data_IF_240005065798
#
_entry.id   IF_240005065798
#
_cell.length_a   1.000
_cell.length_b   1.000
_cell.length_c   1.000
_cell.angle_alpha   90.00
_cell.angle_beta   90.00
_cell.angle_gamma   90.00
#
_symmetry.space_group_name_H-M   'P 1'
#
loop_
_entity.id
_entity.type
_entity.pdbx_description
1 polymer ?
#
# COMPACT_ATOMS: atom_id res chain seq x y z
N UNK A 1 5.84 -5.51 -9.75
CA UNK A 1 6.88 -4.46 -9.08
C UNK A 1 7.19 -3.39 -10.24
N UNK A 2 7.41 -1.97 -8.99
CA UNK A 2 7.26 -0.82 -9.47
C UNK A 2 8.77 -0.49 -9.24
N UNK A 3 9.43 0.54 -9.70
CA UNK A 3 10.77 0.96 -9.52
C UNK A 3 10.75 2.53 -10.07
N UNK A 4 11.33 3.59 -8.77
CA UNK A 4 11.13 5.01 -8.88
C UNK A 4 12.18 5.14 -8.26
N UNK A 5 12.87 6.39 -8.75
CA UNK A 5 13.73 7.06 -7.61
C UNK A 5 12.86 7.81 -6.37
N UNK A 6 13.86 8.55 -5.50
CA UNK A 6 13.22 9.39 -4.59
C UNK A 6 14.11 10.87 -5.17
N UNK A 7 14.01 12.07 -4.12
CA UNK A 7 14.17 13.21 -4.65
C UNK A 7 15.56 13.11 -4.30
N UNK A 8 16.55 11.81 -3.84
CA UNK A 8 17.81 12.59 -3.33
C UNK A 8 18.48 10.85 -4.34
N UNK A 9 17.97 10.68 -5.04
CA UNK A 9 18.82 9.77 -6.32
C UNK A 9 18.53 8.30 -6.29
N UNK A 10 18.16 8.32 -4.96
CA UNK A 10 17.76 6.60 -4.60
C UNK A 10 16.93 5.73 -5.26
N UNK A 11 17.87 4.80 -6.06
CA UNK A 11 16.42 3.80 -6.62
C UNK A 11 15.64 3.00 -5.35
N UNK A 12 14.39 3.37 -5.34
CA UNK A 12 13.24 3.06 -4.62
C UNK A 12 12.39 1.34 -5.46
N UNK A 13 12.60 0.38 -5.02
CA UNK A 13 12.08 -1.34 -5.35
C UNK A 13 10.98 -1.98 -4.77
N UNK A 14 10.11 -1.94 -5.05
CA UNK A 14 9.03 -2.96 -4.55
C UNK A 14 7.73 -2.87 -5.30
N UNK A 15 6.49 -3.43 -5.01
CA UNK A 15 6.18 -3.66 -3.91
C UNK A 15 6.08 -5.42 -3.67
N UNK A 16 6.23 -5.88 -2.41
CA UNK A 16 5.22 -7.01 -2.53
C UNK A 16 3.85 -7.00 -1.55
N UNK A 17 2.94 -8.05 -1.81
CA UNK A 17 1.24 -7.52 -0.74
C UNK A 17 1.61 -9.29 -0.34
N UNK A 18 0.95 -9.30 0.56
CA UNK A 18 0.78 -10.87 1.64
C UNK A 18 0.22 -10.57 2.74
N UNK A 19 -0.87 -11.16 2.69
CA UNK A 19 -1.97 -11.70 3.38
C UNK A 19 -1.11 -12.21 4.62
N UNK A 20 -0.82 -11.41 5.36
CA UNK A 20 -0.06 -11.87 6.98
C UNK A 20 -0.92 -11.09 8.14
N UNK A 21 -2.17 -10.69 8.47
CA UNK A 21 -2.54 -9.75 9.51
C UNK A 21 -1.65 -8.78 9.56
N UNK A 22 -1.33 -8.34 11.09
CA UNK A 22 -0.61 -7.32 11.25
C UNK A 22 0.41 -7.41 11.82
N UNK A 23 1.31 -8.61 11.18
CA UNK A 23 2.81 -8.94 10.83
C UNK A 23 3.47 -7.72 10.36
N UNK A 24 4.67 -7.00 10.64
CA UNK A 24 5.41 -5.96 10.33
C UNK A 24 6.83 -6.59 9.75
N UNK A 25 7.22 -7.86 10.22
CA UNK A 25 8.97 -8.64 10.61
C UNK A 25 9.09 -8.47 9.13
N UNK A 26 10.07 -8.61 8.57
CA UNK A 26 10.79 -8.52 7.32
C UNK A 26 10.61 -9.96 7.25
N UNK A 27 10.20 -10.24 5.76
CA UNK A 27 10.02 -11.74 5.23
C UNK A 27 11.59 -12.10 4.00
N UNK A 28 12.41 -12.58 4.88
CA UNK A 28 13.87 -12.38 3.70
C UNK A 28 13.49 -13.18 2.18
N UNK A 29 12.39 -13.86 2.45
CA UNK A 29 12.26 -14.79 1.36
C UNK A 29 11.72 -13.70 -0.04
N UNK A 30 11.04 -13.07 0.33
CA UNK A 30 10.52 -11.78 -0.30
C UNK A 30 11.14 -10.88 -0.66
N UNK A 31 11.97 -10.32 0.05
CA UNK A 31 13.14 -9.41 -0.28
C UNK A 31 14.18 -10.14 -1.36
N UNK A 32 14.46 -11.55 -1.00
CA UNK A 32 14.77 -11.88 -2.28
C UNK A 32 14.11 -12.06 -3.53
N UNK A 33 12.97 -12.47 -3.61
CA UNK A 33 12.17 -12.51 -4.80
C UNK A 33 11.98 -11.04 -5.68
N UNK A 34 11.78 -9.93 -4.62
CA UNK A 34 12.04 -8.75 -5.21
C UNK A 34 13.41 -8.46 -5.66
N UNK A 35 14.67 -8.74 -4.80
CA UNK A 35 16.06 -8.68 -5.24
C UNK A 35 16.61 -9.39 -7.12
N UNK A 36 15.84 -10.67 -7.06
CA UNK A 36 16.46 -11.34 -7.94
C UNK A 36 15.46 -10.60 -9.49
N UNK A 37 14.04 -10.47 -9.16
CA UNK A 37 13.47 -9.57 -10.36
C UNK A 37 13.81 -7.99 -10.44
N UNK A 38 14.53 -7.73 -9.35
CA UNK A 38 15.31 -6.21 -9.88
C UNK A 38 16.27 -6.59 -10.55
N UNK A 39 17.03 -7.66 -10.18
CA UNK A 39 18.04 -7.64 -11.41
C UNK A 39 18.06 -8.02 -12.61
N UNK A 40 16.84 -8.78 -12.63
CA UNK A 40 16.47 -8.84 -14.57
C UNK A 40 16.59 -7.55 -15.08
N UNK A 41 15.75 -6.16 -14.08
CA UNK A 41 16.34 -4.39 -15.30
C UNK A 41 17.47 -4.17 -15.16
N UNK A 42 17.83 -4.17 -13.64
CA UNK A 42 19.03 -3.93 -13.45
C UNK A 42 20.18 -4.67 -13.23
N UNK A 43 20.91 -4.89 -14.04
CA UNK A 43 22.19 -6.18 -14.35
C UNK A 43 22.80 -5.72 -12.78
N UNK A 44 23.54 -4.45 -12.74
CA UNK A 44 24.48 -3.68 -11.98
C UNK A 44 24.17 -4.32 -10.31
N UNK A 45 22.94 -4.50 -9.95
CA UNK A 45 21.86 -5.24 -8.57
C UNK A 45 22.82 -6.75 -8.21
N UNK A 46 22.92 -7.39 -9.61
CA UNK A 46 23.60 -8.60 -9.17
C UNK A 46 24.95 -8.98 -8.71
N UNK A 47 25.55 -7.60 -8.72
CA UNK A 47 26.99 -7.90 -8.52
C UNK A 47 27.14 -7.28 -7.05
N UNK A 48 25.91 -6.38 -6.42
CA UNK A 48 25.75 -6.02 -4.71
C UNK A 48 25.42 -7.54 -3.72
N UNK A 49 26.03 -7.09 -2.11
CA UNK A 49 25.96 -8.02 -1.36
C UNK A 49 24.59 -7.69 -0.82
N UNK A 50 23.50 -8.77 -1.44
CA UNK A 50 21.94 -8.93 -0.71
C UNK A 50 22.11 -8.83 0.67
N UNK A 51 23.09 -9.72 1.83
CA UNK A 51 23.20 -9.83 2.83
C UNK A 51 23.61 -8.45 3.61
N UNK A 52 24.35 -7.28 2.63
CA UNK A 52 24.75 -6.16 3.28
C UNK A 52 23.43 -5.56 3.22
N UNK A 53 23.12 -5.32 2.01
CA UNK A 53 21.49 -4.75 2.21
C UNK A 53 20.45 -4.58 3.01
N UNK A 54 20.03 -6.15 3.63
CA UNK A 54 19.29 -6.04 4.39
C UNK A 54 19.73 -5.80 5.75
N UNK A 55 21.25 -6.10 6.46
CA UNK A 55 21.92 -5.47 7.42
C UNK A 55 21.86 -3.84 7.51
N UNK A 56 21.22 -3.02 5.98
CA UNK A 56 21.50 -1.20 5.88
C UNK A 56 20.21 -1.09 6.68
N UNK A 57 19.10 -1.88 6.63
CA UNK A 57 17.83 -1.69 7.15
C UNK A 57 17.01 -0.55 6.41
N UNK A 58 17.60 -0.38 5.17
CA UNK A 58 17.01 0.04 3.78
C UNK A 58 15.67 -0.34 3.17
N UNK A 59 14.82 -1.37 4.25
CA UNK A 59 13.47 -2.29 3.75
C UNK A 59 12.85 -1.64 4.92
N UNK A 60 11.31 -1.07 3.69
CA UNK A 60 10.38 -0.54 4.61
C UNK A 60 9.23 -1.57 4.91
N UNK A 61 8.49 -1.74 5.54
CA UNK A 61 7.52 -2.54 5.75
C UNK A 61 6.05 -1.66 6.43
N UNK A 62 4.83 -2.22 5.87
CA UNK A 62 4.03 -1.08 6.31
C UNK A 62 2.54 -1.86 6.02
N UNK A 63 1.43 -1.80 6.65
CA UNK A 63 0.42 -2.22 6.50
C UNK A 63 -0.51 -1.20 5.26
N UNK A 64 -1.38 -2.12 4.92
CA UNK A 64 -2.14 -1.57 3.55
C UNK A 64 -3.29 -1.64 4.21
N UNK A 65 -4.49 -1.13 4.33
CA UNK A 65 -5.85 -1.55 4.38
C UNK A 65 -6.69 -2.02 3.43
N UNK A 66 -7.23 -3.34 3.42
CA UNK A 66 -7.46 -4.03 2.11
C UNK A 66 -8.92 -4.30 3.06
N UNK A 67 -10.00 -4.37 1.39
CA UNK A 67 -11.46 -5.22 1.62
C UNK A 67 -11.08 -6.16 1.06
N UNK A 68 -12.02 -7.35 1.30
CA UNK A 68 -12.03 -8.42 0.62
C UNK A 68 -12.69 -8.33 -1.18
N UNK A 69 -14.08 -7.69 -1.08
CA UNK A 69 -14.41 -7.12 -2.50
C UNK A 69 -13.40 -5.72 -3.28
N UNK A 70 -12.24 -5.91 -2.73
CA UNK A 70 -11.21 -4.84 -3.58
C UNK A 70 -11.91 -3.35 -3.40
N UNK A 71 -12.73 -2.73 -2.85
CA UNK A 71 -13.07 -1.29 -2.79
C UNK A 71 -13.00 -0.72 -1.86
N UNK A 72 -12.32 0.56 -1.73
CA UNK A 72 -12.43 1.27 -0.36
C UNK A 72 -14.08 1.63 -0.18
N UNK A 73 -13.72 2.25 1.43
CA UNK A 73 -15.60 2.04 1.88
C UNK A 73 -14.78 3.54 2.50
N UNK A 74 -15.66 4.53 1.88
CA UNK A 74 -15.95 5.89 2.62
C UNK A 74 -17.72 5.78 2.67
N UNK A 75 -17.88 6.00 4.41
CA UNK A 75 -18.82 6.32 4.63
C UNK A 75 -18.95 6.79 6.13
N UNK A 76 -20.89 7.10 6.35
CA UNK A 76 -20.74 7.14 8.16
C UNK A 76 -20.59 5.53 9.14
N UNK A 77 -20.41 5.49 10.26
CA UNK A 77 -20.51 4.24 10.78
C UNK A 77 -21.85 3.61 11.91
N UNK A 78 -22.58 2.83 11.13
CA UNK A 78 -23.63 2.98 11.82
C UNK A 78 -23.89 2.78 13.36
N UNK A 79 -24.52 3.53 13.89
CA UNK A 79 -24.77 3.13 15.25
C UNK A 79 -23.85 4.82 15.56
N UNK A 80 -23.34 5.25 14.93
CA UNK A 80 -22.60 5.99 15.35
C UNK A 80 -21.98 7.33 14.83
N UNK A 81 -23.60 8.60 15.51
CA UNK A 81 -23.57 10.25 14.92
C UNK A 81 -22.04 10.63 15.06
N UNK A 82 -22.50 11.41 13.48
CA UNK A 82 -20.96 12.06 13.26
C UNK A 82 -19.70 11.61 13.14
N UNK A 83 -19.91 9.61 12.71
CA UNK A 83 -18.06 9.12 12.80
C UNK A 83 -18.90 8.61 11.19
N UNK A 84 -17.82 9.66 10.47
CA UNK A 84 -16.98 8.35 9.01
C UNK A 84 -15.84 7.69 9.08
N UNK A 85 -16.07 6.78 8.12
CA UNK A 85 -14.77 5.94 7.87
C UNK A 85 -14.54 6.15 6.28
N UNK A 86 -12.99 6.48 6.37
CA UNK A 86 -12.42 5.79 4.89
C UNK A 86 -11.69 5.19 5.03
N UNK A 87 -11.45 3.92 4.51
CA UNK A 87 -10.37 3.02 4.58
C UNK A 87 -10.40 2.02 3.19
N UNK A 88 -9.87 1.06 3.54
CA UNK A 88 -9.46 -0.12 2.42
C UNK A 88 -8.67 -0.07 1.17
N UNK A 89 -8.37 1.45 0.63
CA UNK A 89 -8.06 1.67 -0.09
C UNK A 89 -6.62 0.97 -0.78
N UNK A 90 -6.12 0.20 0.01
CA UNK A 90 -4.69 -0.96 -0.41
C UNK A 90 -3.70 0.20 -0.94
N UNK A 91 -3.30 -0.20 -1.85
CA UNK A 91 -1.73 0.59 -2.44
C UNK A 91 -2.14 2.24 -3.16
N UNK A 92 -3.58 2.10 -3.31
CA UNK A 92 -3.91 3.61 -3.82
C UNK A 92 -4.31 4.34 -2.76
N UNK A 93 -4.19 4.11 -1.84
CA UNK A 93 -4.74 5.48 -0.69
C UNK A 93 -3.75 6.83 -0.76
N UNK A 94 -2.41 6.83 -1.33
CA UNK A 94 -2.05 7.97 -1.95
C UNK A 94 -2.56 9.21 -2.75
N UNK A 95 -3.09 8.20 -4.23
CA UNK A 95 -3.60 8.95 -5.73
C UNK A 95 -4.97 9.16 -4.92
N UNK A 96 -5.82 8.58 -4.36
CA UNK A 96 -7.33 8.60 -3.68
C UNK A 96 -7.42 9.71 -2.52
N UNK A 97 -6.40 10.15 -2.07
CA UNK A 97 -6.36 10.89 -0.88
C UNK A 97 -7.00 12.62 -1.50
N UNK A 98 -6.81 12.94 -2.14
CA UNK A 98 -7.67 14.45 -2.52
C UNK A 98 -8.96 14.17 -2.74
N UNK A 99 -9.50 13.08 -3.84
CA UNK A 99 -10.86 12.92 -3.50
C UNK A 99 -11.50 12.82 -3.04
N UNK A 100 -10.69 11.88 -1.32
CA UNK A 100 -11.11 11.73 0.06
C UNK A 100 -11.82 13.11 0.61
N UNK A 101 -10.82 14.14 0.18
CA UNK A 101 -11.06 15.07 1.19
C UNK A 101 -12.39 16.30 0.70
N UNK A 102 -12.45 16.17 -0.79
CA UNK A 102 -13.51 16.95 -1.24
C UNK A 102 -14.69 16.05 -0.89
N UNK A 103 -15.29 15.13 -1.22
CA UNK A 103 -16.18 14.02 -0.33
C UNK A 103 -16.55 14.40 1.08
N UNK A 104 -15.27 14.59 1.65
CA UNK A 104 -16.01 14.22 3.43
C UNK A 104 -16.31 15.74 3.49
N UNK A 105 -15.04 16.72 2.70
CA UNK A 105 -16.04 18.29 3.03
C UNK A 105 -16.97 18.95 2.72
N UNK A 106 -17.60 18.22 1.48
CA UNK A 106 -18.94 18.67 1.51
C UNK A 106 -20.19 17.70 1.58
N UNK A 107 -20.13 16.56 2.33
CA UNK A 107 -21.12 16.50 3.17
C UNK A 107 -22.81 15.84 2.61
N UNK A 108 -22.33 16.33 1.01
CA UNK A 108 -23.52 16.13 -0.13
C UNK A 108 -23.28 14.77 -1.04
N UNK A 109 -22.57 14.13 -0.98
CA UNK A 109 -22.54 12.90 -1.81
C UNK A 109 -23.46 11.80 -1.03
N UNK A 110 -25.01 11.08 -1.52
CA UNK A 110 -25.88 10.05 -1.35
C UNK A 110 -24.78 8.77 -1.23
N UNK A 111 -24.37 8.27 -0.30
CA UNK A 111 -24.03 6.89 -0.21
C UNK A 111 -24.44 5.88 -1.61
N UNK A 112 -25.57 6.23 -2.67
CA UNK A 112 -26.00 5.50 -3.69
C UNK A 112 -24.81 6.20 -5.00
N UNK A 113 -24.71 7.76 -5.28
CA UNK A 113 -23.62 8.16 -5.86
C UNK A 113 -22.43 7.87 -5.58
N UNK A 114 -21.61 7.94 -4.58
CA UNK A 114 -20.50 7.32 -4.39
C UNK A 114 -20.43 5.63 -4.54
N UNK A 115 -21.42 4.90 -4.33
CA UNK A 115 -21.07 3.31 -4.89
C UNK A 115 -21.44 3.55 -6.37
N UNK A 116 -21.92 4.71 -7.06
CA UNK A 116 -21.92 4.18 -8.48
C UNK A 116 -21.12 5.19 -8.94
N UNK A 117 -20.17 5.67 -8.66
CA UNK A 117 -19.08 6.80 -9.20
C UNK A 117 -17.58 5.70 -9.06
N UNK A 118 -17.07 5.60 -7.80
CA UNK A 118 -16.21 5.14 -7.02
C UNK A 118 -16.17 4.01 -6.42
N UNK A 119 -17.36 3.48 -6.82
CA UNK A 119 -16.94 1.87 -6.66
C UNK A 119 -17.09 1.22 -5.60
N UNK A 120 -17.82 1.82 -4.38
CA UNK A 120 -16.86 1.66 -3.00
C UNK A 120 -17.89 0.31 -1.94
N UNK A 121 -17.46 -0.13 -1.21
CA UNK A 121 -17.71 -1.67 -0.72
C UNK A 121 -18.65 -1.28 0.48
N UNK A 122 -19.38 -2.09 1.53
CA UNK A 122 -19.81 -2.59 2.16
C UNK A 122 -18.60 -2.87 3.40
N UNK A 123 -19.05 -2.60 5.08
CA UNK A 123 -17.80 -2.99 5.94
C UNK A 123 -18.26 -4.39 6.15
N UNK A 124 -17.64 -5.49 5.80
CA UNK A 124 -17.50 -7.13 5.81
C UNK A 124 -16.07 -7.35 5.41
N UNK A 125 -15.36 -8.02 6.87
CA UNK A 125 -14.14 -8.59 7.05
C UNK A 125 -12.81 -8.28 7.39
N UNK A 126 -12.17 -8.70 7.40
CA UNK A 126 -10.86 -8.55 7.92
C UNK A 126 -9.54 -7.36 7.14
N UNK A 127 -9.06 -6.45 7.50
CA UNK A 127 -8.77 -5.24 7.27
C UNK A 127 -7.00 -5.19 6.58
N UNK A 128 -6.48 -6.24 6.79
CA UNK A 128 -5.24 -6.21 6.81
C UNK A 128 -4.40 -6.61 5.74
N UNK A 129 -3.52 -5.86 4.76
CA UNK A 129 -2.60 -6.88 3.75
C UNK A 129 -1.11 -6.04 4.12
N UNK A 130 -0.32 -6.80 4.45
CA UNK A 130 1.34 -6.07 4.93
C UNK A 130 2.15 -6.29 3.11
N UNK A 131 2.80 -5.14 3.25
CA UNK A 131 3.56 -4.35 2.16
C UNK A 131 4.88 -4.08 2.63
N UNK A 132 5.68 -4.96 1.67
CA UNK A 132 7.50 -4.65 1.74
C UNK A 132 7.57 -3.50 0.25
N UNK A 133 8.49 -2.74 0.65
CA UNK A 133 9.47 -1.45 -0.22
C UNK A 133 10.91 -1.55 0.23
N UNK A 134 11.22 -1.65 -0.91
CA UNK A 134 13.03 -1.67 -0.86
C UNK A 134 13.54 -0.51 -1.46
N UNK A 135 14.61 0.43 -0.47
CA UNK A 135 15.22 1.51 -1.21
C UNK A 135 16.51 1.17 -1.41
N UNK A 136 17.29 1.70 -2.35
CA UNK A 136 18.45 1.56 -2.93
C UNK A 136 19.25 2.86 -3.11
N UNK A 137 20.70 3.17 -2.92
CA UNK A 137 21.49 3.75 -3.34
C UNK A 137 22.03 3.27 -4.45
N UNK A 138 22.10 3.86 -5.49
CA UNK A 138 22.79 3.15 -6.84
C UNK A 138 23.93 4.35 -6.73
#
# INVERSE_FOLDING_TARGET
MTATMDLMGNLVLGSSRQFSGFNIQVDESVVLSIWKRAGDFFPKLREQSLTDFIKSRKVRIGLRPYMPDGKPVIGPVPGLSNLYLATGHEGEGLTLAQIKRQVLSYGIISPSYMQAQYGLGVLSGELTICFLKMEFRL
#
